data_IF_245174064992
#
_entry.id   IF_245174064992
#
_cell.length_a   1.000
_cell.length_b   1.000
_cell.length_c   1.000
_cell.angle_alpha   90.00
_cell.angle_beta   90.00
_cell.angle_gamma   90.00
#
_symmetry.space_group_name_H-M   'P 1'
#
loop_
_entity.id
_entity.type
_entity.pdbx_description
1 polymer ?
#
# COMPACT_ATOMS: atom_id res chain seq x y z
N UNK A 1 22.37 35.82 -45.02
CA UNK A 1 20.69 36.05 -44.16
C UNK A 1 19.58 36.14 -44.91
N UNK A 2 18.46 35.30 -44.45
CA UNK A 2 17.38 34.80 -44.78
C UNK A 2 16.71 34.35 -43.17
N UNK A 3 15.72 35.54 -42.50
CA UNK A 3 15.22 35.50 -41.65
C UNK A 3 14.25 34.83 -41.69
N UNK A 4 13.87 33.56 -41.02
CA UNK A 4 13.14 32.63 -40.91
C UNK A 4 12.17 33.36 -39.75
N UNK A 5 10.87 33.47 -40.65
CA UNK A 5 9.96 34.42 -39.58
C UNK A 5 9.29 33.26 -38.72
N UNK A 6 8.82 33.87 -37.55
CA UNK A 6 8.08 32.60 -36.43
C UNK A 6 6.79 32.63 -37.17
N UNK A 7 6.28 31.14 -37.13
CA UNK A 7 5.03 30.89 -37.68
C UNK A 7 4.00 31.21 -36.16
N UNK A 8 3.10 32.14 -36.51
CA UNK A 8 2.67 33.03 -35.94
C UNK A 8 0.84 31.96 -35.70
N UNK A 9 0.54 31.85 -35.08
CA UNK A 9 -0.72 30.67 -34.28
C UNK A 9 -1.74 31.50 -34.80
N UNK A 10 -2.56 31.56 -35.93
CA UNK A 10 -4.04 32.26 -36.06
C UNK A 10 -5.16 31.97 -35.33
N UNK A 11 -5.77 32.29 -33.99
CA UNK A 11 -6.54 31.69 -33.22
C UNK A 11 -8.23 31.56 -33.82
N UNK A 12 -8.18 32.45 -34.73
CA UNK A 12 -9.20 31.93 -36.30
C UNK A 12 -9.78 30.75 -36.97
N UNK A 13 -8.34 29.76 -36.65
CA UNK A 13 -8.27 28.87 -37.50
C UNK A 13 -9.52 27.71 -37.34
N UNK A 14 -10.29 27.97 -36.18
CA UNK A 14 -11.59 27.34 -35.97
C UNK A 14 -12.94 27.36 -37.30
N UNK A 15 -12.58 28.51 -37.95
CA UNK A 15 -13.43 28.79 -38.85
C UNK A 15 -13.69 28.33 -40.11
N UNK A 16 -11.67 27.85 -40.59
CA UNK A 16 -11.84 26.93 -42.06
C UNK A 16 -12.14 25.39 -42.01
N UNK A 17 -12.08 24.82 -41.18
CA UNK A 17 -12.70 23.37 -40.44
C UNK A 17 -13.61 23.15 -41.03
N UNK A 18 -14.99 23.85 -40.77
CA UNK A 18 -16.38 23.71 -41.54
C UNK A 18 -16.43 23.25 -42.95
N UNK A 19 -15.42 23.83 -43.84
CA UNK A 19 -15.56 23.83 -45.51
C UNK A 19 -15.13 21.99 -45.97
N UNK A 20 -13.88 22.27 -45.22
CA UNK A 20 -13.54 20.81 -46.04
C UNK A 20 -13.50 19.83 -45.16
N UNK A 21 -14.45 19.46 -44.08
CA UNK A 21 -15.05 18.00 -43.86
C UNK A 21 -16.01 17.66 -44.64
N UNK A 22 -17.01 18.60 -44.96
CA UNK A 22 -18.12 18.23 -45.48
C UNK A 22 -17.69 16.78 -46.84
N UNK A 23 -16.91 18.18 -47.46
CA UNK A 23 -16.08 17.38 -49.09
C UNK A 23 -15.62 16.30 -48.67
N UNK A 24 -14.90 15.99 -47.46
CA UNK A 24 -14.75 14.47 -47.11
C UNK A 24 -15.30 13.30 -47.26
N UNK A 25 -16.54 13.71 -46.88
CA UNK A 25 -18.00 13.04 -46.57
C UNK A 25 -18.26 12.30 -45.12
N UNK A 26 -17.25 13.57 -44.17
CA UNK A 26 -17.53 13.78 -42.85
C UNK A 26 -18.94 14.34 -42.13
N UNK A 27 -19.51 13.15 -41.60
CA UNK A 27 -21.12 13.43 -40.55
C UNK A 27 -21.02 14.48 -40.10
N UNK A 28 -22.36 15.32 -39.52
CA UNK A 28 -22.16 16.42 -38.33
C UNK A 28 -21.63 15.49 -37.21
N UNK A 29 -22.29 14.66 -36.92
CA UNK A 29 -22.02 13.91 -35.80
C UNK A 29 -20.52 13.53 -35.17
N UNK A 30 -20.05 12.97 -36.66
CA UNK A 30 -18.28 12.86 -36.53
C UNK A 30 -17.51 14.15 -36.42
N UNK A 31 -18.20 15.21 -36.65
CA UNK A 31 -18.01 16.68 -36.88
C UNK A 31 -17.79 16.94 -35.47
N UNK A 32 -18.96 16.60 -34.48
CA UNK A 32 -18.62 17.36 -32.98
C UNK A 32 -18.35 16.05 -32.32
N UNK A 33 -17.72 14.94 -32.52
CA UNK A 33 -17.24 14.02 -31.58
C UNK A 33 -15.36 14.74 -32.20
N UNK A 34 -15.21 14.49 -33.42
CA UNK A 34 -14.26 15.45 -33.39
C UNK A 34 -13.52 16.71 -32.91
N UNK A 35 -14.49 17.66 -32.55
CA UNK A 35 -14.21 18.60 -31.79
C UNK A 35 -14.54 18.35 -29.82
N UNK A 36 -14.80 17.53 -30.06
CA UNK A 36 -14.98 16.58 -28.55
C UNK A 36 -13.74 16.62 -28.35
N UNK A 37 -12.99 15.63 -28.96
CA UNK A 37 -11.46 15.03 -29.08
C UNK A 37 -10.65 15.87 -29.32
N UNK A 38 -10.61 16.80 -29.88
CA UNK A 38 -9.66 18.17 -29.90
C UNK A 38 -9.35 18.95 -28.42
N UNK A 39 -10.55 19.07 -27.54
CA UNK A 39 -10.31 19.17 -26.43
C UNK A 39 -9.57 18.46 -25.33
N UNK A 40 -9.54 17.33 -25.90
CA UNK A 40 -8.50 16.42 -25.16
C UNK A 40 -7.17 16.06 -25.93
N UNK A 41 -6.72 17.23 -27.05
CA UNK A 41 -5.16 17.10 -27.59
C UNK A 41 -4.35 17.52 -26.47
N UNK A 42 -3.97 16.80 -26.20
CA UNK A 42 -2.24 17.35 -25.52
C UNK A 42 -1.32 17.47 -25.92
N UNK A 43 -0.35 18.58 -26.27
CA UNK A 43 0.63 18.93 -26.67
C UNK A 43 1.29 19.57 -25.45
N UNK A 44 2.93 19.28 -26.09
CA UNK A 44 4.52 19.98 -25.44
C UNK A 44 4.12 20.92 -24.42
N UNK A 45 2.98 22.17 -25.24
CA UNK A 45 2.61 23.80 -24.61
C UNK A 45 1.58 23.66 -23.71
N UNK A 46 0.61 22.44 -23.66
CA UNK A 46 -0.77 22.42 -23.11
C UNK A 46 -0.23 22.54 -22.05
N UNK A 47 -0.64 23.31 -21.49
CA UNK A 47 -0.67 23.47 -19.77
C UNK A 47 -1.84 22.95 -19.14
N UNK A 48 -1.51 21.86 -18.64
CA UNK A 48 -2.14 20.56 -17.42
C UNK A 48 -2.09 20.94 -16.28
N UNK A 49 -3.39 21.04 -15.47
CA UNK A 49 -3.15 20.96 -13.76
C UNK A 49 -1.85 20.05 -13.44
N UNK A 50 -1.23 19.91 -12.50
CA UNK A 50 -0.30 19.05 -11.89
C UNK A 50 -1.32 18.23 -11.01
N UNK A 51 -1.03 16.89 -11.25
CA UNK A 51 -1.77 15.60 -10.55
C UNK A 51 -1.72 15.75 -9.09
N UNK A 52 -2.90 16.17 -8.69
CA UNK A 52 -2.79 16.28 -6.94
C UNK A 52 -3.16 15.14 -6.33
N UNK A 53 -2.82 14.83 -5.27
CA UNK A 53 -2.60 13.57 -4.30
C UNK A 53 -3.42 13.92 -2.98
N UNK A 54 -3.85 13.47 -2.57
CA UNK A 54 -4.59 13.25 -1.08
C UNK A 54 -3.63 12.89 0.10
N UNK A 55 -2.80 12.25 -0.42
CA UNK A 55 -2.07 11.82 1.30
C UNK A 55 -0.25 12.06 0.94
N UNK A 56 0.65 11.99 1.64
CA UNK A 56 1.48 11.34 1.56
C UNK A 56 2.12 9.99 2.42
N UNK A 57 2.84 9.01 1.64
CA UNK A 57 3.18 7.88 2.83
C UNK A 57 4.83 8.20 2.89
N UNK A 58 4.97 8.05 3.92
CA UNK A 58 6.56 8.10 4.40
C UNK A 58 7.15 9.11 3.60
N UNK A 59 6.09 10.74 3.54
CA UNK A 59 7.19 12.03 2.71
C UNK A 59 6.24 11.54 0.82
N UNK A 60 6.22 10.45 0.68
CA UNK A 60 6.07 10.46 -1.01
C UNK A 60 4.71 10.71 -1.37
N UNK A 61 4.06 11.63 -1.89
CA UNK A 61 3.00 11.93 -3.00
C UNK A 61 2.30 10.83 -2.89
N UNK A 62 1.04 10.30 -2.83
CA UNK A 62 0.55 8.49 -3.29
C UNK A 62 -1.79 8.82 -2.91
N UNK A 63 -2.22 8.38 -3.86
CA UNK A 63 -3.83 8.17 -3.52
C UNK A 63 -3.93 9.80 -4.74
N UNK A 64 -3.25 9.64 -5.90
CA UNK A 64 -3.80 10.91 -6.76
C UNK A 64 -5.43 11.05 -7.24
N UNK A 65 -5.92 12.37 -7.42
CA UNK A 65 -7.13 12.61 -7.42
C UNK A 65 -7.45 12.31 -9.09
N UNK A 66 -8.83 11.45 -9.48
CA UNK A 66 -9.09 11.25 -10.65
C UNK A 66 -8.42 9.62 -11.21
N UNK A 67 -7.70 8.32 -10.08
CA UNK A 67 -6.94 7.65 -10.37
C UNK A 67 -7.83 6.40 -9.39
N UNK A 68 -7.47 5.52 -9.63
CA UNK A 68 -7.75 4.14 -9.23
C UNK A 68 -6.60 4.04 -8.22
N UNK A 69 -6.61 3.82 -7.02
CA UNK A 69 -5.67 2.50 -6.29
C UNK A 69 -6.36 1.31 -5.79
N UNK A 70 -5.49 0.14 -6.18
CA UNK A 70 -5.74 -0.95 -5.46
C UNK A 70 -5.06 -1.07 -4.41
N UNK A 71 -6.29 -1.89 -3.41
CA UNK A 71 -6.10 -2.41 -2.05
C UNK A 71 -6.08 -3.91 -1.72
N UNK A 72 -4.72 -4.48 -1.89
CA UNK A 72 -5.17 -5.80 -1.99
C UNK A 72 -4.58 -6.47 -0.54
N UNK A 73 -4.77 -7.82 0.11
CA UNK A 73 -4.33 -8.53 0.72
C UNK A 73 -5.07 -9.97 1.35
N UNK A 74 -4.28 -10.97 1.55
CA UNK A 74 -4.97 -12.10 2.20
C UNK A 74 -6.54 -12.17 3.04
N UNK A 75 -7.27 -12.60 3.43
CA UNK A 75 -8.18 -12.51 4.05
C UNK A 75 -7.52 -12.10 5.47
N UNK A 76 -7.99 -11.28 6.64
CA UNK A 76 -7.72 -10.91 7.85
C UNK A 76 -6.08 -10.24 7.74
N UNK A 77 -5.67 -9.53 6.35
CA UNK A 77 -4.44 -9.30 6.30
C UNK A 77 -4.10 -7.58 6.85
N UNK A 78 -5.35 -6.82 7.40
CA UNK A 78 -5.37 -5.79 7.51
C UNK A 78 -5.87 -4.65 6.95
N UNK A 79 -6.67 -5.35 5.51
CA UNK A 79 -6.89 -4.28 4.71
C UNK A 79 -7.90 -3.03 5.39
N UNK A 80 -9.01 -3.41 6.19
CA UNK A 80 -10.04 -3.06 6.84
C UNK A 80 -9.52 -1.97 7.79
N UNK A 81 -8.45 -2.23 8.81
CA UNK A 81 -7.32 -1.05 9.00
C UNK A 81 -7.15 -0.23 8.02
N UNK A 82 -6.37 -0.49 6.89
CA UNK A 82 -5.86 0.80 6.04
C UNK A 82 -6.44 1.55 5.66
N UNK A 83 -8.05 0.91 5.01
CA UNK A 83 -9.19 1.78 4.44
C UNK A 83 -9.43 2.86 6.27
N UNK A 84 -9.96 2.40 7.49
CA UNK A 84 -9.60 2.92 8.55
C UNK A 84 -9.19 4.48 8.68
N UNK A 85 -7.46 3.89 8.55
CA UNK A 85 -6.68 5.08 8.69
C UNK A 85 -6.74 6.07 7.61
N UNK A 86 -7.04 5.84 6.27
CA UNK A 86 -7.56 6.23 5.14
C UNK A 86 -8.47 7.17 5.26
N UNK A 87 -9.77 6.51 5.90
CA UNK A 87 -10.88 7.36 6.26
C UNK A 87 -10.50 8.24 7.56
N UNK A 88 -10.09 8.22 8.78
CA UNK A 88 -9.82 8.97 9.35
C UNK A 88 -8.85 9.92 9.15
N UNK A 89 -7.87 9.96 8.08
CA UNK A 89 -6.80 11.15 7.98
C UNK A 89 -7.42 12.13 6.84
N UNK A 90 -8.83 11.74 6.47
CA UNK A 90 -9.58 13.16 5.81
C UNK A 90 -10.49 14.07 6.73
N UNK A 91 -10.17 13.80 8.43
CA UNK A 91 -10.08 14.52 9.23
C UNK A 91 -9.11 15.28 10.08
N UNK A 92 -8.02 14.49 10.23
CA UNK A 92 -6.73 14.46 10.94
C UNK A 92 -5.57 14.85 9.70
N UNK A 93 -4.86 15.45 10.24
CA UNK A 93 -3.40 16.01 9.18
C UNK A 93 -2.31 14.74 9.10
N UNK A 94 -2.08 14.04 9.91
CA UNK A 94 -1.02 13.05 10.51
C UNK A 94 -2.02 11.87 11.59
N UNK A 95 -1.38 10.54 10.66
CA UNK A 95 -1.87 9.77 11.64
C UNK A 95 -0.64 8.29 11.17
N UNK A 96 -0.07 7.49 12.06
CA UNK A 96 1.20 7.07 11.67
C UNK A 96 1.86 8.03 10.91
N UNK A 97 2.74 6.83 10.00
CA UNK A 97 3.70 7.50 8.83
C UNK A 97 2.83 8.48 7.54
N UNK A 98 1.78 8.67 7.79
CA UNK A 98 0.68 8.87 6.53
C UNK A 98 0.30 10.26 6.92
N UNK A 99 0.41 11.37 5.98
CA UNK A 99 -0.03 12.60 6.05
C UNK A 99 -0.78 13.34 4.98
N UNK A 100 -2.24 14.29 5.83
CA UNK A 100 -3.00 14.19 4.66
C UNK A 100 -2.57 15.68 3.74
N UNK A 101 -2.17 15.46 3.03
CA UNK A 101 -1.70 16.58 1.77
C UNK A 101 -2.29 18.39 2.23
N UNK A 102 -3.25 18.07 1.95
CA UNK A 102 -4.15 19.52 1.83
C UNK A 102 -4.91 19.84 3.31
N UNK A 103 -4.88 20.86 3.80
CA UNK A 103 -4.84 21.70 4.99
C UNK A 103 -6.49 21.07 5.69
N UNK A 104 -7.23 21.42 4.24
CA UNK A 104 -8.63 21.48 4.21
C UNK A 104 -9.14 19.64 4.81
N UNK A 105 -9.81 19.49 5.64
CA UNK A 105 -10.11 17.98 5.72
C UNK A 105 -11.56 17.44 4.12
N UNK A 106 -10.87 16.44 4.03
CA UNK A 106 -11.36 15.91 2.82
C UNK A 106 -12.79 15.36 2.77
N UNK A 107 -13.61 15.12 1.66
CA UNK A 107 -15.17 14.65 1.87
C UNK A 107 -14.52 13.04 1.70
N UNK A 108 -15.05 12.06 2.64
CA UNK A 108 -14.86 10.79 2.03
C UNK A 108 -16.11 10.28 2.15
N UNK A 109 -16.18 8.99 0.78
CA UNK A 109 -17.37 8.17 1.07
C UNK A 109 -17.15 6.87 0.94
N UNK A 110 -17.79 6.18 1.97
CA UNK A 110 -17.06 4.31 2.32
C UNK A 110 -18.53 3.74 1.89
N UNK A 111 -18.12 2.75 0.76
CA UNK A 111 -19.49 2.23 0.19
C UNK A 111 -18.60 0.43 0.30
N UNK A 112 -19.39 0.31 1.30
CA UNK A 112 -19.08 -0.95 2.00
C UNK A 112 -20.13 -1.84 1.55
N UNK A 113 -19.69 -3.16 0.89
CA UNK A 113 -20.12 -4.55 0.10
C UNK A 113 -19.99 -5.86 0.67
N UNK A 114 -19.23 -5.40 2.25
CA UNK A 114 -18.75 -6.97 2.76
C UNK A 114 -19.35 -7.40 4.46
N UNK A 115 -19.34 -5.93 4.92
CA UNK A 115 -19.09 -6.01 6.30
C UNK A 115 -20.94 -6.31 6.63
N UNK A 116 -21.06 -6.69 7.54
CA UNK A 116 -23.12 -6.51 8.49
C UNK A 116 -23.13 -4.93 8.46
N UNK A 117 -24.36 -4.40 8.67
CA UNK A 117 -24.71 -3.10 9.13
C UNK A 117 -23.73 -2.60 10.27
N UNK A 118 -23.93 -3.97 11.31
CA UNK A 118 -23.61 -3.53 12.86
C UNK A 118 -22.10 -3.80 12.80
N UNK A 119 -21.48 -4.47 12.21
CA UNK A 119 -19.70 -4.36 11.88
C UNK A 119 -19.69 -2.96 11.00
N UNK A 120 -20.33 -2.23 9.96
CA UNK A 120 -19.86 -1.04 9.54
C UNK A 120 -20.09 -0.10 10.16
N UNK A 121 -21.13 0.24 11.36
CA UNK A 121 -21.12 1.04 12.59
C UNK A 121 -20.70 0.43 13.49
N UNK A 122 -19.83 -0.27 14.04
CA UNK A 122 -18.49 -0.85 14.86
C UNK A 122 -17.85 -0.23 14.23
N UNK A 123 -17.20 0.10 13.24
CA UNK A 123 -15.93 0.23 12.48
C UNK A 123 -16.37 1.73 12.52
N UNK A 124 -16.78 2.24 12.13
CA UNK A 124 -17.15 3.92 12.48
C UNK A 124 -17.08 4.44 13.54
N UNK A 125 -17.57 3.84 14.50
CA UNK A 125 -18.14 4.47 15.77
C UNK A 125 -16.86 4.36 16.59
N UNK A 126 -15.96 2.61 16.62
CA UNK A 126 -14.90 2.48 17.83
C UNK A 126 -13.85 2.54 17.09
N UNK A 127 -13.16 3.06 15.54
CA UNK A 127 -11.98 2.75 14.76
C UNK A 127 -11.86 4.50 14.21
N UNK A 128 -12.64 4.48 13.34
CA UNK A 128 -12.42 5.75 12.40
C UNK A 128 -12.71 7.19 13.38
N UNK A 129 -13.62 7.43 13.67
CA UNK A 129 -13.99 8.42 14.50
C UNK A 129 -12.83 8.63 15.51
N UNK A 130 -12.45 7.76 16.54
CA UNK A 130 -11.35 7.90 17.63
C UNK A 130 -9.86 8.14 16.74
N UNK A 131 -10.18 7.44 15.68
CA UNK A 131 -8.67 6.87 14.71
C UNK A 131 -8.89 9.03 14.48
N UNK A 132 -9.60 9.88 14.20
CA UNK A 132 -9.56 11.07 13.83
C UNK A 132 -8.92 11.95 15.03
N UNK A 133 -8.55 11.42 15.76
CA UNK A 133 -8.39 12.58 17.62
C UNK A 133 -9.89 13.63 17.50
N UNK A 134 -10.97 13.47 17.31
CA UNK A 134 -11.94 14.50 17.04
C UNK A 134 -12.90 14.03 18.34
N UNK A 135 -13.24 14.37 19.51
CA UNK A 135 -14.03 13.90 20.16
C UNK A 135 -15.58 13.42 19.33
N UNK A 136 -16.54 12.48 19.59
CA UNK A 136 -17.56 12.23 18.55
C UNK A 136 -19.18 12.78 18.42
N UNK A 137 -18.69 13.87 19.68
CA UNK A 137 -19.57 15.13 19.52
C UNK A 137 -19.67 16.09 18.40
N UNK A 138 -18.52 16.28 18.17
CA UNK A 138 -17.80 17.31 17.27
C UNK A 138 -17.14 16.92 16.00
N UNK A 139 -17.34 15.81 15.46
CA UNK A 139 -17.12 14.76 14.56
C UNK A 139 -17.66 15.45 13.20
N UNK A 140 -17.29 15.57 12.29
CA UNK A 140 -17.92 16.66 10.93
C UNK A 140 -18.56 15.26 10.15
N UNK A 141 -19.53 14.98 10.36
CA UNK A 141 -20.25 14.07 9.67
C UNK A 141 -20.74 14.22 8.79
N UNK A 142 -21.41 15.45 8.17
CA UNK A 142 -21.52 16.17 6.99
C UNK A 142 -20.43 15.77 6.00
N UNK A 143 -19.03 15.54 6.10
CA UNK A 143 -17.57 15.67 5.23
C UNK A 143 -17.83 13.68 5.52
N UNK A 144 -18.47 13.19 5.94
CA UNK A 144 -17.87 11.24 5.95
C UNK A 144 -20.04 10.53 5.41
N UNK A 145 -19.56 10.15 4.80
CA UNK A 145 -20.82 9.64 3.62
C UNK A 145 -20.27 8.34 4.04
N UNK A 146 -21.37 7.00 4.83
CA UNK A 146 -21.02 5.80 4.83
C UNK A 146 -22.51 5.05 4.32
N UNK A 147 -22.47 4.11 3.48
CA UNK A 147 -23.52 3.45 2.77
C UNK A 147 -22.65 2.10 2.84
N UNK A 148 -23.75 0.77 3.65
CA UNK A 148 -23.63 -0.61 3.43
C UNK A 148 -24.59 -0.82 2.58
N UNK A 149 -24.10 -1.30 1.73
CA UNK A 149 -24.68 -2.22 0.80
C UNK A 149 -24.77 -3.53 -0.04
N UNK A 150 -24.80 -4.32 1.29
CA UNK A 150 -24.23 -5.51 1.25
C UNK A 150 -25.94 -6.13 0.66
N UNK A 151 -27.08 -5.52 1.21
CA UNK A 151 -28.19 -6.14 1.47
C UNK A 151 -28.61 -5.58 -0.40
N UNK A 152 -27.97 -4.81 -1.11
CA UNK A 152 -28.60 -4.50 -2.33
C UNK A 152 -28.07 -5.15 -3.71
N UNK A 153 -29.08 -5.22 -4.91
CA UNK A 153 -28.68 -6.12 -6.03
C UNK A 153 -27.44 -6.19 -6.40
N UNK A 154 -26.63 -7.33 -6.45
CA UNK A 154 -25.33 -6.52 -7.02
C UNK A 154 -24.86 -6.13 -8.48
N UNK A 155 -26.33 -6.50 -9.49
CA UNK A 155 -26.25 -5.56 -11.10
C UNK A 155 -26.29 -4.15 -10.72
N UNK A 156 -27.19 -3.44 -9.43
CA UNK A 156 -27.28 -2.34 -9.05
C UNK A 156 -25.97 -1.42 -8.54
N UNK A 157 -25.11 -2.57 -7.68
CA UNK A 157 -24.17 -1.79 -6.66
C UNK A 157 -23.12 -0.76 -7.54
N UNK A 158 -22.95 -1.05 -8.57
CA UNK A 158 -22.20 -0.22 -9.56
C UNK A 158 -23.08 1.10 -9.87
N UNK A 159 -23.88 0.97 -10.04
CA UNK A 159 -25.03 2.26 -10.64
C UNK A 159 -24.86 3.00 -9.35
N UNK A 160 -25.76 2.40 -8.37
CA UNK A 160 -25.40 3.24 -6.92
C UNK A 160 -24.24 4.04 -6.27
N UNK A 161 -22.88 2.82 -6.62
CA UNK A 161 -21.76 3.79 -6.37
C UNK A 161 -21.42 5.32 -7.13
N UNK A 162 -21.79 5.27 -8.52
CA UNK A 162 -21.72 5.83 -9.33
C UNK A 162 -22.67 6.99 -9.24
N UNK A 163 -24.13 6.84 -8.50
CA UNK A 163 -24.87 7.89 -8.20
C UNK A 163 -24.30 9.02 -7.28
N UNK A 164 -24.06 8.39 -5.74
CA UNK A 164 -23.44 8.62 -4.85
C UNK A 164 -22.27 9.48 -4.99
N UNK A 165 -21.31 8.59 -5.95
CA UNK A 165 -20.10 9.69 -5.89
C UNK A 165 -20.74 11.15 -6.91
N UNK A 166 -21.48 10.86 -8.16
CA UNK A 166 -21.89 12.48 -8.08
C UNK A 166 -22.53 13.18 -8.07
N UNK A 167 -23.24 12.83 -6.51
CA UNK A 167 -23.78 13.62 -5.66
C UNK A 167 -23.45 14.42 -4.71
N UNK A 168 -22.41 13.13 -3.98
CA UNK A 168 -21.62 13.64 -2.56
C UNK A 168 -20.25 14.53 -3.24
N UNK A 169 -19.67 14.41 -4.07
CA UNK A 169 -18.71 14.62 -4.74
C UNK A 169 -17.37 14.37 -4.21
N UNK A 170 -16.89 13.43 -3.04
CA UNK A 170 -16.05 13.13 -2.25
C UNK A 170 -14.71 13.61 -2.95
N UNK A 171 -13.79 13.89 -2.42
CA UNK A 171 -12.44 13.50 -1.94
C UNK A 171 -11.46 12.56 -1.96
N UNK A 172 -12.03 11.43 -1.51
CA UNK A 172 -11.94 9.94 -1.34
C UNK A 172 -13.34 9.17 -1.57
N UNK A 173 -13.18 8.16 -1.79
CA UNK A 173 -14.01 6.90 -2.10
C UNK A 173 -13.21 5.67 -2.16
N UNK A 174 -14.18 4.68 -0.62
CA UNK A 174 -13.33 3.39 -0.44
C UNK A 174 -14.20 2.51 -0.16
N UNK A 175 -14.03 1.91 -1.61
CA UNK A 175 -14.90 0.77 -2.09
C UNK A 175 -14.10 -0.42 -1.59
N UNK A 176 -15.35 -0.65 -0.31
CA UNK A 176 -14.64 -2.05 0.67
C UNK A 176 -15.26 -3.15 -0.49
N UNK A 177 -14.96 -3.76 -1.33
CA UNK A 177 -15.06 -5.00 -2.01
C UNK A 177 -15.59 -4.67 -3.59
N UNK A 178 -14.59 -4.49 -4.61
CA UNK A 178 -14.92 -4.32 -5.75
C UNK A 178 -15.27 -5.58 -6.57
N UNK A 179 -14.90 -6.59 -5.87
CA UNK A 179 -15.14 -8.15 -6.19
C UNK A 179 -17.01 -8.22 -6.11
N UNK A 180 -17.42 -7.40 -5.29
CA UNK A 180 -19.19 -7.77 -4.91
C UNK A 180 -19.59 -6.43 -6.12
N UNK A 181 -19.25 -6.15 -7.03
CA UNK A 181 -19.16 -5.23 -8.49
C UNK A 181 -19.62 -6.15 -9.57
N UNK A 182 -19.58 -7.46 -9.79
CA UNK A 182 -19.03 -7.89 -11.00
C UNK A 182 -19.81 -9.66 -10.18
N UNK A 183 -20.47 -10.24 -10.91
CA UNK A 183 -21.20 -12.13 -11.28
C UNK A 183 -20.42 -12.67 -11.50
N UNK A 184 -19.47 -12.80 -12.09
CA UNK A 184 -18.78 -13.90 -12.20
C UNK A 184 -16.86 -13.04 -12.06
N UNK A 185 -15.97 -12.97 -11.44
CA UNK A 185 -14.82 -12.71 -10.89
C UNK A 185 -13.75 -13.41 -12.39
N UNK A 186 -14.15 -14.42 -12.95
CA UNK A 186 -13.63 -15.28 -14.28
C UNK A 186 -13.49 -14.55 -15.61
N UNK A 187 -14.90 -13.39 -15.44
CA UNK A 187 -15.33 -12.86 -16.91
C UNK A 187 -14.70 -11.44 -17.24
N UNK A 188 -13.64 -11.76 -17.94
CA UNK A 188 -12.72 -10.64 -18.75
C UNK A 188 -13.42 -9.47 -19.13
N UNK A 189 -14.05 -9.49 -19.47
CA UNK A 189 -15.14 -8.34 -20.52
C UNK A 189 -15.93 -7.97 -19.41
N UNK A 190 -16.74 -8.67 -18.31
CA UNK A 190 -17.06 -7.76 -17.39
C UNK A 190 -16.52 -6.54 -16.36
N UNK A 191 -14.78 -7.16 -15.97
CA UNK A 191 -14.15 -7.06 -15.15
C UNK A 191 -13.50 -5.48 -16.04
N UNK A 192 -13.33 -5.37 -17.24
CA UNK A 192 -12.50 -4.26 -17.93
C UNK A 192 -13.49 -3.52 -18.14
N UNK A 193 -15.32 -3.55 -18.20
CA UNK A 193 -16.07 -2.63 -18.26
C UNK A 193 -16.00 -2.16 -16.98
N UNK A 194 -16.68 -2.38 -16.09
CA UNK A 194 -16.59 -2.41 -14.34
C UNK A 194 -14.84 -1.30 -14.24
N UNK A 195 -13.34 -1.76 -14.34
CA UNK A 195 -12.54 -0.47 -14.07
C UNK A 195 -12.78 0.26 -15.09
N UNK A 196 -13.25 0.69 -16.31
CA UNK A 196 -13.27 1.93 -17.37
C UNK A 196 -14.09 2.46 -16.37
N UNK A 197 -15.23 1.96 -15.99
CA UNK A 197 -16.66 2.75 -15.71
C UNK A 197 -15.56 3.66 -14.35
N UNK A 198 -15.21 2.61 -13.75
CA UNK A 198 -14.43 3.27 -12.07
C UNK A 198 -13.67 4.27 -12.57
N UNK A 199 -12.87 3.92 -13.60
CA UNK A 199 -11.68 4.99 -14.36
C UNK A 199 -12.11 6.46 -14.53
N UNK A 200 -13.13 6.14 -15.64
CA UNK A 200 -13.98 7.30 -15.64
C UNK A 200 -14.63 7.91 -14.39
N UNK A 201 -15.32 7.33 -13.63
CA UNK A 201 -15.92 8.24 -13.02
C UNK A 201 -15.09 8.75 -11.31
N UNK A 202 -13.87 8.16 -11.08
CA UNK A 202 -12.72 8.19 -10.67
C UNK A 202 -12.19 9.96 -11.51
N UNK A 203 -12.13 10.10 -12.80
CA UNK A 203 -11.42 11.18 -13.45
C UNK A 203 -12.56 11.81 -13.58
N UNK A 204 -13.54 11.85 -14.28
CA UNK A 204 -14.93 12.97 -13.92
C UNK A 204 -15.34 13.64 -13.20
N UNK A 205 -15.07 12.96 -11.44
CA UNK A 205 -15.25 13.56 -10.57
C UNK A 205 -14.00 14.33 -10.20
N UNK A 206 -12.99 13.89 -9.97
CA UNK A 206 -11.93 14.26 -9.53
C UNK A 206 -11.28 14.04 -8.07
N UNK A 207 -11.56 12.27 -7.72
CA UNK A 207 -11.97 11.78 -6.87
C UNK A 207 -10.29 10.85 -6.69
N UNK A 208 -10.37 10.29 -5.49
CA UNK A 208 -9.27 9.16 -5.68
C UNK A 208 -10.20 8.15 -4.95
N UNK A 209 -10.52 6.54 -6.35
CA UNK A 209 -11.04 5.57 -5.81
C UNK A 209 -10.17 4.37 -5.19
N UNK A 210 -10.14 3.94 -3.93
CA UNK A 210 -9.50 3.21 -3.36
C UNK A 210 -10.38 1.86 -3.61
N UNK A 211 -10.08 0.82 -4.38
CA UNK A 211 -10.46 -0.50 -4.78
C UNK A 211 -10.15 -1.75 -3.68
N UNK A 212 -10.94 -1.81 -2.66
CA UNK A 212 -10.32 -2.91 -1.78
C UNK A 212 -10.90 -4.53 -2.30
N UNK A 213 -9.59 -5.32 -2.48
CA UNK A 213 -9.81 -6.39 -2.70
C UNK A 213 -9.10 -7.80 -2.05
N UNK A 214 -9.62 -9.25 -1.88
CA UNK A 214 -9.50 -9.92 -1.05
C UNK A 214 -8.18 -11.03 -2.26
N UNK A 215 -7.09 -11.37 -1.89
CA UNK A 215 -6.37 -12.23 -3.07
C UNK A 215 -6.66 -13.70 -2.19
N UNK A 216 -6.75 -14.40 -3.64
CA UNK A 216 -6.83 -15.99 -3.73
C UNK A 216 -6.45 -16.62 -2.59
N UNK A 217 -6.80 -17.47 -2.20
CA UNK A 217 -6.50 -18.37 -0.98
C UNK A 217 -5.11 -19.39 -1.52
N UNK A 218 -5.17 -20.03 -2.63
CA UNK A 218 -3.72 -20.60 -2.99
C UNK A 218 -2.49 -19.89 -2.32
N UNK A 219 -1.55 -20.69 -1.38
CA UNK A 219 -0.45 -20.13 -1.10
C UNK A 219 0.86 -19.49 -1.58
N UNK A 220 0.05 -20.10 -3.31
CA UNK A 220 1.41 -19.81 -4.11
C UNK A 220 1.11 -18.52 -5.54
N UNK A 221 -0.22 -18.51 -5.44
CA UNK A 221 -0.73 -16.69 -5.98
C UNK A 221 -0.28 -15.90 -4.99
N UNK A 222 0.23 -14.65 -5.02
CA UNK A 222 0.07 -13.34 -4.66
C UNK A 222 -0.42 -12.55 -5.63
N UNK A 223 -1.28 -12.79 -7.04
CA UNK A 223 -1.89 -12.63 -7.94
C UNK A 223 -3.40 -12.30 -7.42
N UNK A 224 -3.83 -11.05 -7.39
CA UNK A 224 -4.93 -10.62 -7.31
C UNK A 224 -5.94 -11.51 -8.00
N UNK A 225 -6.90 -11.77 -6.76
CA UNK A 225 -8.05 -12.51 -7.33
C UNK A 225 -9.03 -12.29 -8.66
N UNK A 226 -8.90 -13.13 -9.93
CA UNK A 226 -9.77 -13.06 -10.91
C UNK A 226 -9.35 -12.02 -11.86
N UNK A 227 -10.25 -12.33 -12.88
CA UNK A 227 -9.94 -11.28 -14.33
C UNK A 227 -10.06 -9.65 -13.62
N UNK A 228 -11.36 -9.22 -12.52
CA UNK A 228 -10.78 -8.24 -12.04
C UNK A 228 -9.92 -7.72 -11.38
N UNK A 229 -9.37 -8.91 -10.67
CA UNK A 229 -8.32 -8.35 -9.57
C UNK A 229 -6.69 -8.03 -10.83
N UNK A 230 -6.82 -8.73 -12.09
CA UNK A 230 -5.72 -8.68 -12.87
C UNK A 230 -5.92 -7.19 -13.29
N UNK A 231 -6.95 -6.94 -13.33
CA UNK A 231 -7.38 -6.08 -14.68
C UNK A 231 -6.92 -4.17 -13.66
N UNK A 232 -7.38 -4.69 -12.28
CA UNK A 232 -7.27 -3.28 -11.64
C UNK A 232 -5.84 -3.25 -11.51
N UNK A 233 -5.13 -4.65 -11.22
CA UNK A 233 -3.48 -4.23 -11.16
C UNK A 233 -2.73 -3.89 -12.42
N UNK A 234 -3.78 -3.87 -13.67
CA UNK A 234 -2.54 -3.09 -14.70
C UNK A 234 -3.14 -1.97 -14.99
N UNK A 235 -4.41 -1.61 -14.26
CA UNK A 235 -5.06 0.18 -14.63
C UNK A 235 -5.00 1.08 -13.62
N UNK A 236 -4.64 0.26 -12.63
CA UNK A 236 -4.54 1.38 -11.35
C UNK A 236 -3.44 2.19 -11.17
N UNK A 237 -3.35 3.07 -10.87
CA UNK A 237 -1.94 4.11 -10.90
C UNK A 237 -1.04 3.85 -9.61
N UNK A 238 -1.77 2.88 -8.55
CA UNK A 238 -0.92 2.21 -7.55
C UNK A 238 -1.49 1.18 -7.14
N UNK A 239 -1.36 0.59 -6.59
CA UNK A 239 -1.31 -0.83 -5.63
C UNK A 239 -0.56 -1.11 -4.37
N UNK A 240 -1.20 -1.26 -3.48
CA UNK A 240 -0.68 -1.64 -2.51
C UNK A 240 -1.46 -3.08 -1.78
N UNK A 241 -0.07 -3.62 -1.01
CA UNK A 241 -0.51 -5.03 -0.70
C UNK A 241 -0.52 -4.39 1.14
N UNK A 242 -1.62 -5.52 1.72
CA UNK A 242 -1.39 -5.70 3.19
C UNK A 242 -1.04 -7.09 3.68
N UNK A 243 -0.38 -6.99 4.64
CA UNK A 243 0.12 -8.18 4.85
C UNK A 243 -0.10 -8.57 6.26
N UNK A 244 -0.48 -9.83 7.10
CA UNK A 244 -0.05 -9.73 8.49
C UNK A 244 1.25 -11.26 8.96
N UNK A 245 2.55 -10.29 9.14
CA UNK A 245 3.56 -10.69 8.98
C UNK A 245 3.63 -11.66 10.64
N UNK A 246 2.84 -11.02 11.50
CA UNK A 246 2.73 -12.55 12.68
C UNK A 246 1.41 -11.81 13.55
N UNK A 247 1.33 -12.26 14.63
CA UNK A 247 -0.21 -12.42 15.36
C UNK A 247 -0.65 -11.12 15.64
N UNK A 248 0.20 -9.85 15.82
CA UNK A 248 -0.58 -8.57 15.99
C UNK A 248 0.76 -7.72 15.20
N UNK A 249 1.19 -7.64 14.37
CA UNK A 249 2.33 -6.70 12.91
C UNK A 249 1.26 -6.92 11.60
N UNK A 250 0.65 -6.08 11.49
CA UNK A 250 0.31 -5.74 10.06
C UNK A 250 1.47 -4.95 9.01
N UNK A 251 1.43 -5.46 7.88
CA UNK A 251 2.19 -4.24 6.90
C UNK A 251 1.63 -3.81 6.06
N UNK A 252 1.71 -2.82 5.37
CA UNK A 252 0.79 -2.17 4.28
C UNK A 252 2.10 -1.59 3.55
N UNK A 253 2.53 -2.00 2.26
CA UNK A 253 3.41 -1.70 0.98
C UNK A 253 3.06 -1.22 -0.20
N UNK A 254 3.74 -0.59 -1.13
CA UNK A 254 3.35 -0.33 -2.25
C UNK A 254 4.10 -1.30 -2.99
N UNK A 255 3.03 -2.07 -4.12
CA UNK A 255 3.50 -3.18 -4.90
C UNK A 255 3.75 -2.41 -6.49
N UNK A 256 2.88 -2.10 -6.66
CA UNK A 256 2.71 -1.64 -8.25
C UNK A 256 2.82 -0.02 -8.15
N UNK A 257 3.36 1.29 -8.87
CA UNK A 257 2.94 2.64 -9.17
C UNK A 257 3.69 2.83 -10.32
N UNK A 258 2.92 3.92 -10.73
CA UNK A 258 3.09 4.84 -12.49
C UNK A 258 3.84 6.22 -11.82
N UNK A 259 4.20 6.51 -10.51
CA UNK A 259 5.03 7.75 -10.75
C UNK A 259 6.09 7.82 -9.52
N UNK A 260 5.55 7.76 -7.77
CA UNK A 260 6.54 7.88 -7.08
C UNK A 260 6.63 6.39 -6.42
N UNK A 261 7.98 5.71 -6.27
CA UNK A 261 7.97 4.72 -5.46
C UNK A 261 7.80 5.17 -3.83
N UNK A 262 7.28 4.55 -3.03
CA UNK A 262 7.46 3.75 -1.69
C UNK A 262 8.39 3.42 -1.38
N UNK A 263 9.59 4.05 -0.82
CA UNK A 263 10.86 2.26 -0.41
C UNK A 263 10.12 2.31 0.97
N UNK A 264 9.73 2.55 2.03
CA UNK A 264 9.35 2.02 3.06
C UNK A 264 7.99 1.45 3.63
N UNK A 265 7.33 0.48 3.50
CA UNK A 265 6.40 0.05 4.10
C UNK A 265 5.65 0.66 5.27
N UNK A 266 4.50 0.43 5.59
CA UNK A 266 4.54 1.26 6.76
C UNK A 266 3.98 0.26 7.90
N UNK A 267 4.17 -0.37 8.57
CA UNK A 267 3.99 -1.51 9.60
C UNK A 267 3.17 -0.95 11.02
N UNK A 268 1.97 -1.68 11.74
CA UNK A 268 1.20 -1.27 12.47
C UNK A 268 0.70 -2.21 13.17
N UNK A 269 0.75 -1.89 14.44
CA UNK A 269 -0.02 -3.33 15.36
C UNK A 269 -1.30 -2.46 15.83
N UNK A 270 -2.20 -3.37 16.89
CA UNK A 270 -3.71 -3.16 17.20
C UNK A 270 -3.60 -2.77 18.42
N UNK A 271 -4.37 -2.21 18.99
CA UNK A 271 -4.21 -2.27 20.46
C UNK A 271 -5.38 -2.85 21.18
N UNK A 272 -5.08 -2.70 22.47
CA UNK A 272 -7.05 -4.10 23.05
C UNK A 272 -7.98 -2.90 22.12
N UNK A 273 -7.92 -1.45 21.82
CA UNK A 273 -9.38 -0.99 21.77
C UNK A 273 -9.81 -1.21 20.32
N UNK A 274 -8.93 -2.10 19.64
CA UNK A 274 -9.07 -1.86 18.37
C UNK A 274 -8.23 -1.05 17.21
N UNK A 275 -7.51 0.07 18.38
CA UNK A 275 -6.83 1.18 17.37
C UNK A 275 -5.23 0.85 16.51
N UNK A 276 -5.19 1.03 15.46
CA UNK A 276 -3.72 0.89 14.69
C UNK A 276 -3.02 1.98 15.42
N UNK A 277 -1.95 1.34 15.91
CA UNK A 277 -0.36 2.46 16.36
C UNK A 277 0.64 1.81 15.63
N UNK A 278 1.71 2.87 15.72
CA UNK A 278 3.17 2.50 15.05
C UNK A 278 3.92 1.93 15.77
N UNK A 279 4.40 0.59 15.18
CA UNK A 279 5.48 -0.45 15.91
C UNK A 279 6.53 0.58 16.55
N UNK A 280 6.66 0.16 17.51
CA UNK A 280 8.33 0.45 18.05
C UNK A 280 9.31 -0.15 17.57
N UNK A 281 10.36 0.18 17.53
CA UNK A 281 11.56 -0.72 17.29
C UNK A 281 11.26 -2.44 17.67
N UNK A 282 11.42 -1.70 19.11
CA UNK A 282 11.32 -3.22 19.83
C UNK A 282 10.23 -4.18 19.18
N UNK A 283 9.24 -3.86 18.92
CA UNK A 283 7.87 -4.61 18.84
C UNK A 283 7.76 -5.34 17.70
N UNK A 284 8.71 -4.43 16.60
CA UNK A 284 8.54 -5.44 15.59
C UNK A 284 9.96 -6.25 15.47
N UNK A 285 11.55 -6.42 16.30
CA UNK A 285 12.23 -7.29 16.71
C UNK A 285 11.51 -8.41 17.14
N UNK A 286 10.80 -7.94 18.34
CA UNK A 286 9.94 -9.41 19.13
C UNK A 286 9.25 -9.83 18.38
N UNK A 287 8.38 -9.48 16.94
CA UNK A 287 7.70 -9.95 16.70
C UNK A 287 8.15 -10.72 14.95
N UNK A 288 9.29 -10.47 14.79
CA UNK A 288 10.22 -11.03 14.33
C UNK A 288 10.90 -11.98 15.13
N UNK A 289 11.71 -11.97 15.99
CA UNK A 289 11.70 -13.35 16.89
C UNK A 289 10.77 -14.36 17.40
N UNK A 290 9.58 -14.15 17.58
CA UNK A 290 8.40 -14.52 17.44
C UNK A 290 8.44 -15.63 16.33
N UNK A 291 8.31 -14.99 15.16
CA UNK A 291 7.38 -15.39 13.99
C UNK A 291 8.73 -16.80 13.56
N UNK A 292 10.39 -16.31 13.87
CA UNK A 292 11.18 -17.56 13.65
C UNK A 292 11.34 -18.49 14.60
N UNK A 293 11.06 -18.05 15.87
CA UNK A 293 10.38 -19.32 16.92
C UNK A 293 9.52 -20.40 16.53
N UNK A 294 8.10 -19.49 15.94
CA UNK A 294 6.89 -20.55 15.19
C UNK A 294 7.63 -21.43 14.12
N UNK A 295 8.57 -20.38 13.31
CA UNK A 295 9.16 -21.40 12.21
C UNK A 295 10.02 -22.68 12.73
N UNK A 296 10.91 -22.04 13.26
CA UNK A 296 11.81 -23.78 14.10
C UNK A 296 10.73 -24.48 15.00
N UNK A 297 9.91 -23.89 15.56
CA UNK A 297 9.20 -25.23 15.98
C UNK A 297 8.74 -26.31 15.05
N UNK A 298 7.79 -25.58 13.90
CA UNK A 298 7.17 -26.27 12.65
C UNK A 298 8.42 -27.30 12.53
N UNK A 299 9.95 -26.23 12.07
CA UNK A 299 10.77 -27.32 11.39
C UNK A 299 11.37 -28.69 12.47
N UNK A 300 11.14 -28.54 13.69
CA UNK A 300 11.54 -29.90 14.26
C UNK A 300 10.01 -30.33 13.85
N UNK A 301 8.79 -30.19 13.58
CA UNK A 301 8.45 -31.76 13.03
C UNK A 301 8.45 -31.77 11.46
N UNK A 302 9.59 -31.49 10.78
CA UNK A 302 9.71 -31.77 9.81
C UNK A 302 10.94 -32.29 9.85
N UNK A 303 11.84 -33.38 9.59
CA UNK A 303 13.15 -34.16 9.58
C UNK A 303 13.94 -33.45 8.88
N UNK A 304 14.03 -32.04 7.86
CA UNK A 304 15.06 -31.38 6.76
C UNK A 304 15.08 -30.00 7.80
N UNK A 305 16.33 -29.69 8.55
CA UNK A 305 16.53 -28.01 8.75
C UNK A 305 17.19 -27.91 7.20
N UNK A 306 16.66 -26.31 7.02
CA UNK A 306 17.06 -25.64 6.36
C UNK A 306 18.73 -25.52 6.14
N UNK A 307 19.43 -25.37 5.19
CA UNK A 307 20.97 -25.52 4.95
C UNK A 307 21.38 -23.88 5.72
N UNK A 308 22.48 -24.05 6.07
CA UNK A 308 22.91 -22.72 6.69
C UNK A 308 23.60 -22.15 5.28
N UNK A 309 23.57 -20.37 5.06
CA UNK A 309 23.48 -19.82 3.96
C UNK A 309 25.61 -20.24 4.28
N UNK A 310 25.83 -20.61 2.83
CA UNK A 310 27.01 -20.95 2.64
C UNK A 310 28.08 -19.96 2.43
N UNK A 311 27.68 -18.70 2.26
CA UNK A 311 28.75 -17.90 2.52
C UNK A 311 29.12 -17.18 3.75
N UNK A 312 28.72 -17.58 5.24
CA UNK A 312 28.82 -17.37 6.24
C UNK A 312 29.06 -18.58 7.05
N UNK A 313 28.78 -19.73 6.73
CA UNK A 313 29.13 -20.61 7.43
C UNK A 313 28.93 -22.02 6.67
N UNK A 314 29.93 -22.93 6.56
CA UNK A 314 30.36 -24.48 6.62
C UNK A 314 30.20 -25.96 7.41
N UNK A 315 30.22 -26.90 6.38
CA UNK A 315 30.19 -28.19 7.19
C UNK A 315 31.84 -28.48 7.38
N UNK A 316 32.34 -29.08 8.60
CA UNK A 316 33.67 -29.56 8.90
C UNK A 316 33.18 -31.11 9.95
N UNK A 317 33.00 -31.59 9.17
CA UNK A 317 32.88 -33.15 10.01
C UNK A 317 30.89 -32.96 10.35
N UNK A 318 30.97 -33.32 11.57
CA UNK A 318 29.34 -33.03 12.11
C UNK A 318 29.30 -31.31 12.85
N UNK A 319 29.95 -30.87 12.71
CA UNK A 319 30.04 -29.29 13.28
C UNK A 319 30.04 -28.06 12.06
N UNK A 320 29.11 -27.27 12.31
CA UNK A 320 29.25 -26.08 11.59
C UNK A 320 30.32 -24.99 11.69
N UNK A 321 31.02 -24.62 11.06
CA UNK A 321 32.12 -23.86 11.18
C UNK A 321 31.16 -22.37 10.74
N UNK A 322 31.58 -21.20 11.45
CA UNK A 322 30.51 -19.75 11.09
C UNK A 322 32.13 -19.34 10.82
N UNK A 323 32.03 -18.34 9.65
CA UNK A 323 33.20 -17.31 9.39
C UNK A 323 32.43 -15.80 10.15
N UNK A 324 33.06 -15.89 11.24
CA UNK A 324 32.43 -14.54 12.22
C UNK A 324 32.78 -12.75 11.57
N UNK A 325 34.18 -13.29 10.56
CA UNK A 325 34.59 -11.85 10.60
C UNK A 325 33.86 -11.10 9.34
N UNK A 326 33.32 -12.05 8.52
CA UNK A 326 32.77 -11.64 7.26
C UNK A 326 31.12 -11.68 7.67
N UNK A 327 30.45 -12.43 8.68
CA UNK A 327 29.45 -12.02 9.32
C UNK A 327 29.14 -10.72 9.86
N UNK A 328 30.24 -10.12 10.66
CA UNK A 328 30.14 -8.90 11.67
C UNK A 328 30.51 -8.08 10.46
N UNK A 329 31.53 -8.07 9.65
CA UNK A 329 31.21 -6.82 8.95
C UNK A 329 30.02 -6.80 8.28
N UNK A 330 29.46 -6.98 7.25
CA UNK A 330 28.14 -7.22 6.75
C UNK A 330 27.33 -6.91 7.67
N UNK A 331 27.09 -7.10 9.29
CA UNK A 331 25.93 -6.86 10.50
C UNK A 331 26.14 -5.27 10.72
N UNK A 332 27.89 -4.74 11.09
CA UNK A 332 28.27 -4.04 12.09
C UNK A 332 28.85 -2.71 11.56
N UNK A 333 28.94 -1.74 12.03
CA UNK A 333 29.32 -0.26 11.45
C UNK A 333 30.30 0.38 12.16
N UNK A 334 31.50 0.14 11.76
CA UNK A 334 32.67 0.98 12.95
C UNK A 334 32.19 1.90 13.42
N UNK A 335 32.50 1.88 14.29
CA UNK A 335 32.33 3.04 15.89
C UNK A 335 31.17 3.27 16.70
N UNK A 336 29.96 1.98 16.29
CA UNK A 336 28.65 2.03 16.41
C UNK A 336 28.81 0.84 17.45
N UNK A 337 28.14 0.58 18.55
CA UNK A 337 27.75 0.16 19.58
C UNK A 337 26.29 -0.94 19.06
N UNK A 338 26.42 -1.83 19.85
CA UNK A 338 25.20 -3.00 19.62
C UNK A 338 24.81 -3.82 21.03
N UNK A 339 23.50 -3.97 20.92
CA UNK A 339 23.19 -4.85 21.97
C UNK A 339 23.30 -6.26 21.86
N UNK A 340 22.98 -7.50 22.38
CA UNK A 340 23.12 -8.66 22.08
C UNK A 340 21.50 -9.12 21.62
N UNK A 341 20.33 -8.08 21.56
CA UNK A 341 19.22 -7.82 21.19
C UNK A 341 19.06 -7.53 20.18
N UNK A 342 19.92 -6.16 19.85
CA UNK A 342 19.78 -6.57 18.02
C UNK A 342 21.28 -7.00 17.47
N UNK A 343 21.99 -7.75 17.98
CA UNK A 343 23.12 -8.73 16.78
C UNK A 343 22.00 -10.14 16.66
N UNK A 344 21.73 -10.81 17.41
CA UNK A 344 21.21 -11.94 17.59
C UNK A 344 20.12 -12.45 16.15
N UNK A 345 19.30 -11.18 16.00
CA UNK A 345 18.68 -11.11 15.15
C UNK A 345 19.11 -11.13 13.36
N UNK A 346 20.39 -10.13 13.03
CA UNK A 346 21.14 -10.19 12.41
C UNK A 346 21.95 -11.39 12.17
N UNK A 347 22.44 -12.20 13.22
CA UNK A 347 23.35 -13.27 12.76
C UNK A 347 22.23 -14.63 12.08
N UNK A 348 20.99 -14.40 12.61
CA UNK A 348 20.28 -15.17 12.07
C UNK A 348 20.01 -15.05 10.39
N UNK A 349 19.35 -13.95 10.25
CA UNK A 349 19.43 -13.19 9.24
C UNK A 349 19.88 -13.88 8.09
N UNK A 350 21.24 -13.62 8.13
CA UNK A 350 22.48 -13.38 7.49
C UNK A 350 23.30 -15.18 6.97
N UNK A 351 22.62 -15.80 8.46
CA UNK A 351 23.56 -17.26 8.61
C UNK A 351 22.12 -18.15 8.08
N UNK A 352 20.94 -18.16 8.77
CA UNK A 352 19.98 -19.26 8.98
C UNK A 352 20.55 -19.91 9.86
N UNK A 353 20.97 -19.47 11.02
CA UNK A 353 21.17 -20.23 12.50
C UNK A 353 20.34 -19.94 13.65
N UNK A 354 19.14 -21.35 13.46
CA UNK A 354 17.94 -21.21 13.85
C UNK A 354 18.07 -21.59 15.61
N UNK A 355 18.97 -22.25 16.10
CA UNK A 355 19.37 -22.21 17.09
C UNK A 355 19.53 -21.37 17.93
N UNK A 356 19.07 -20.89 19.21
CA UNK A 356 19.29 -19.36 20.27
C UNK A 356 21.05 -19.78 20.51
N UNK A 357 21.44 -20.81 20.81
CA UNK A 357 22.63 -21.57 21.27
C UNK A 357 23.98 -21.43 20.23
N UNK A 358 23.75 -21.49 18.81
CA UNK A 358 24.31 -21.05 18.08
C UNK A 358 24.82 -19.75 17.80
N UNK A 359 23.85 -18.74 17.78
CA UNK A 359 23.55 -17.21 17.94
C UNK A 359 25.06 -16.52 19.61
N UNK A 360 24.51 -17.37 20.83
CA UNK A 360 25.80 -17.43 21.37
C UNK A 360 27.61 -17.82 21.20
N UNK A 361 27.17 -19.23 20.85
CA UNK A 361 28.62 -19.54 20.04
C UNK A 361 29.02 -18.57 19.12
N UNK A 362 28.38 -18.00 17.83
CA UNK A 362 28.98 -17.22 17.07
C UNK A 362 29.31 -15.67 17.68
N UNK A 363 28.79 -15.22 18.71
CA UNK A 363 29.19 -14.04 19.65
C UNK A 363 30.29 -14.22 20.55
N UNK A 364 30.35 -15.30 20.91
CA UNK A 364 31.54 -15.85 21.53
C UNK A 364 32.87 -16.09 20.78
N UNK A 365 32.54 -16.75 19.81
CA UNK A 365 33.69 -17.16 18.88
C UNK A 365 33.97 -15.56 18.41
N UNK A 366 33.59 -14.56 17.98
CA UNK A 366 33.69 -13.44 16.95
C UNK A 366 34.64 -12.56 18.51
N UNK A 367 34.23 -12.62 19.30
CA UNK A 367 35.03 -11.76 20.98
C UNK A 367 36.27 -12.72 20.75
N UNK A 368 36.80 -13.73 20.61
CA UNK A 368 37.85 -14.97 21.22
C UNK A 368 38.38 -14.55 19.60
N UNK A 369 38.05 -14.39 18.20
CA UNK A 369 39.08 -14.27 17.34
C UNK A 369 39.16 -12.55 17.19
N UNK A 370 38.83 -11.68 18.27
CA UNK A 370 38.94 -10.17 18.18
C UNK A 370 38.17 -9.46 17.11
N UNK A 371 37.25 -9.71 16.37
CA UNK A 371 36.70 -9.52 15.66
C UNK A 371 35.73 -8.32 16.27
N UNK A 372 35.05 -8.63 17.29
CA UNK A 372 34.17 -7.68 18.10
C UNK A 372 34.68 -7.63 19.61
N UNK A 373 34.43 -6.37 20.06
CA UNK A 373 35.21 -6.12 21.83
C UNK A 373 33.56 -6.37 22.45
N UNK A 374 33.65 -6.98 23.60
CA UNK A 374 32.22 -7.20 24.09
C UNK A 374 32.97 -6.25 25.48
N UNK A 375 31.92 -5.33 25.96
CA UNK A 375 31.90 -4.53 27.22
C UNK A 375 30.65 -4.32 28.23
N UNK A 376 30.68 -4.22 29.22
CA UNK A 376 29.50 -4.55 30.18
C UNK A 376 29.02 -3.02 30.34
N UNK A 377 28.19 -2.40 30.16
CA UNK A 377 27.31 -0.90 30.43
C UNK A 377 27.50 -0.80 31.84
N UNK A 378 27.07 0.23 32.34
CA UNK A 378 26.79 0.35 33.91
C UNK A 378 25.60 -0.03 34.43
N UNK A 379 24.96 -0.63 33.70
CA UNK A 379 23.37 -1.30 34.10
C UNK A 379 23.74 -2.71 34.16
N UNK A 380 24.45 -3.35 33.64
CA UNK A 380 25.20 -4.52 33.95
C UNK A 380 24.96 -5.58 32.20
N UNK A 381 24.30 -4.76 31.58
CA UNK A 381 23.91 -5.51 30.02
C UNK A 381 25.73 -5.42 29.41
N UNK A 382 25.35 -6.46 28.58
CA UNK A 382 26.59 -6.30 27.56
C UNK A 382 26.54 -5.86 26.16
N UNK A 383 27.43 -5.15 25.69
CA UNK A 383 27.62 -4.21 24.79
C UNK A 383 28.66 -4.48 23.60
N UNK A 384 28.88 -4.55 22.06
CA UNK A 384 29.32 -5.07 21.06
C UNK A 384 29.82 -4.01 20.26
N UNK A 385 31.23 -3.86 19.93
CA UNK A 385 31.40 -3.06 18.75
C UNK A 385 32.73 -3.82 18.12
N UNK A 386 32.33 -3.28 16.72
CA UNK A 386 33.22 -3.97 15.62
C UNK A 386 34.71 -3.57 16.23
N UNK A 387 35.92 -4.05 15.86
CA UNK A 387 36.92 -3.62 15.97
C UNK A 387 37.68 -2.97 14.89
#
# INVERSE_FOLDING_TARGET
>A
MQNLKPVVFNPDAGHLIRGELWLAGISCEQEQRLKQLEQRRITPTTKLRPMEFLFRLSGKPCFARGELTGLSGKAKSGKTFVSSILMALCFCNQLLSVERIEQKKLHVLWYDTEQSEESTQDILKHRIIPLAGIPEDRFPMEQMDVFNVRGEPMNERLGLLELLVMRYQPDLVVLDGIRDLVADINDGVVAQDTIERLMRLASENHCAIVCVLHQNKSQEDKNLRGWIGTELKNKAFEVYECAKNSEHIFTWGQTDTRKYTIPTPLQFAVNDDGLPYQCSHEQLLEAQFRSQQKMADKLQGSNKLPDLNPKYAHKEGRKHVFDVKQLFIDIMQPGLVYSEEQLKPQIFDLTGAIKPKLHDEILQKAVEENVIVCVTNPFGKKEYGLR
#
